data_IF_029370487237
#
_entry.id   IF_029370487237
#
_cell.length_a   1.000
_cell.length_b   1.000
_cell.length_c   1.000
_cell.angle_alpha   90.00
_cell.angle_beta   90.00
_cell.angle_gamma   90.00
#
_symmetry.space_group_name_H-M   'P 1'
#
loop_
_entity.id
_entity.type
_entity.pdbx_description
1 polymer ?
#
# COMPACT_ATOMS: atom_id res chain seq x y z
N UNK A 1 -25.98 -1.68 -4.19
CA UNK A 1 -24.83 -1.21 -4.64
C UNK A 1 -24.35 -0.87 -3.69
N UNK A 2 -23.04 -0.57 -3.85
CA UNK A 2 -21.69 -0.10 -2.77
C UNK A 2 -21.72 1.30 -3.25
N UNK A 3 -21.67 2.60 -2.04
CA UNK A 3 -21.57 3.90 -2.18
C UNK A 3 -20.11 4.40 -2.65
N UNK A 4 -19.81 5.09 -3.37
CA UNK A 4 -18.53 5.84 -3.47
C UNK A 4 -18.44 6.58 -1.91
N UNK A 5 -19.63 7.62 -2.00
CA UNK A 5 -19.36 8.50 -0.44
C UNK A 5 -20.57 8.01 0.40
N UNK A 6 -20.66 8.73 1.69
CA UNK A 6 -22.00 9.01 1.99
C UNK A 6 -22.91 9.61 1.51
N UNK A 7 -24.22 9.73 1.34
CA UNK A 7 -24.67 10.92 0.82
C UNK A 7 -24.95 12.23 1.91
N UNK A 8 -25.08 11.50 2.93
CA UNK A 8 -25.43 12.67 4.29
C UNK A 8 -24.17 12.00 5.33
N UNK A 9 -23.29 13.14 5.71
CA UNK A 9 -22.65 13.16 6.92
C UNK A 9 -23.29 11.98 8.20
N UNK A 10 -22.82 11.30 8.49
CA UNK A 10 -23.28 11.16 10.03
C UNK A 10 -23.26 11.78 10.75
N UNK A 11 -23.88 11.30 12.22
CA UNK A 11 -23.85 12.62 13.25
C UNK A 11 -22.27 11.68 13.59
N UNK A 12 -21.47 12.86 13.60
CA UNK A 12 -19.97 12.57 14.26
C UNK A 12 -19.69 13.57 15.16
N UNK A 13 -18.88 13.38 16.17
CA UNK A 13 -18.67 14.31 17.55
C UNK A 13 -17.33 15.35 16.75
N UNK A 14 -17.94 16.35 17.39
CA UNK A 14 -16.85 17.45 17.27
C UNK A 14 -15.32 17.24 17.40
N UNK A 15 -14.36 17.75 16.81
CA UNK A 15 -12.71 17.68 17.14
C UNK A 15 -12.61 18.33 18.63
N UNK A 16 -11.55 17.49 19.15
CA UNK A 16 -11.30 18.08 20.55
C UNK A 16 -10.13 18.59 21.02
N UNK A 17 -9.41 19.03 19.27
CA UNK A 17 -8.15 20.22 19.22
C UNK A 17 -6.83 19.57 19.49
N UNK A 18 -6.76 17.91 19.77
CA UNK A 18 -5.67 17.22 20.28
C UNK A 18 -4.72 16.99 18.86
N UNK A 19 -3.60 17.32 19.11
CA UNK A 19 -2.75 17.11 18.02
C UNK A 19 -2.57 16.56 17.21
N UNK A 20 -2.50 15.04 17.47
CA UNK A 20 -3.13 14.13 16.35
C UNK A 20 -4.31 13.98 15.80
N UNK A 21 -5.30 14.40 16.21
CA UNK A 21 -6.51 14.95 15.33
C UNK A 21 -6.80 15.87 14.20
N UNK A 22 -5.64 16.91 14.54
CA UNK A 22 -5.32 17.51 13.43
C UNK A 22 -4.71 17.01 12.49
N UNK A 23 -3.68 16.26 12.59
CA UNK A 23 -2.69 15.33 11.67
C UNK A 23 -4.31 14.72 10.88
N UNK A 24 -5.17 14.17 11.58
CA UNK A 24 -6.14 13.40 10.69
C UNK A 24 -7.17 14.20 10.02
N UNK A 25 -7.46 15.19 10.83
CA UNK A 25 -8.02 16.71 9.60
C UNK A 25 -7.12 17.07 8.38
N UNK A 26 -5.91 17.40 8.67
CA UNK A 26 -5.34 17.81 7.35
C UNK A 26 -5.21 16.64 6.35
N UNK A 27 -4.95 15.06 6.75
CA UNK A 27 -5.47 14.13 5.18
C UNK A 27 -6.59 13.67 4.91
N UNK A 28 -7.86 14.01 6.06
CA UNK A 28 -8.95 14.13 5.16
C UNK A 28 -9.27 14.89 4.52
N UNK A 29 -8.88 16.36 4.85
CA UNK A 29 -9.25 17.24 3.54
C UNK A 29 -8.44 16.64 2.64
N UNK A 30 -7.35 16.40 2.04
CA UNK A 30 -6.96 15.90 1.03
C UNK A 30 -7.30 14.48 0.32
N UNK A 31 -8.07 13.96 1.70
CA UNK A 31 -8.66 12.85 0.40
C UNK A 31 -10.18 13.60 -0.04
N UNK A 32 -10.62 14.33 0.67
CA UNK A 32 -11.83 14.97 0.52
C UNK A 32 -11.41 15.84 -1.29
N UNK A 33 -10.39 16.31 -0.94
CA UNK A 33 -9.79 17.50 -2.10
C UNK A 33 -9.82 16.93 -3.54
N UNK A 34 -9.93 15.41 -2.85
CA UNK A 34 -9.45 14.54 -4.36
C UNK A 34 -10.26 13.23 -4.63
N UNK A 35 -11.30 13.39 -4.96
CA UNK A 35 -12.98 12.60 -4.86
C UNK A 35 -12.42 11.36 -5.89
N UNK A 36 -11.91 11.91 -6.84
CA UNK A 36 -11.18 10.61 -8.16
C UNK A 36 -10.72 9.24 -7.58
N UNK A 37 -10.02 9.38 -6.42
CA UNK A 37 -9.21 8.29 -5.54
C UNK A 37 -10.29 7.24 -5.14
N UNK A 38 -11.50 8.07 -4.17
CA UNK A 38 -12.40 6.69 -4.11
C UNK A 38 -13.40 6.10 -5.08
N UNK A 39 -13.36 6.99 -6.61
CA UNK A 39 -13.77 6.26 -7.97
C UNK A 39 -13.12 5.06 -7.58
N UNK A 40 -11.45 4.77 -7.72
CA UNK A 40 -10.85 3.73 -8.42
C UNK A 40 -11.08 2.68 -7.59
N UNK A 41 -10.79 3.19 -6.00
CA UNK A 41 -11.38 2.02 -4.81
C UNK A 41 -12.71 1.45 -5.30
N UNK A 42 -13.54 2.27 -5.49
CA UNK A 42 -15.14 1.71 -6.08
C UNK A 42 -15.47 1.02 -6.96
N UNK A 43 -14.62 1.40 -8.24
CA UNK A 43 -14.15 0.02 -9.28
C UNK A 43 -13.44 -1.15 -8.76
N UNK A 44 -12.48 -1.11 -7.82
CA UNK A 44 -11.96 -2.47 -7.53
C UNK A 44 -13.22 -3.23 -6.59
N UNK A 45 -13.46 -2.77 -5.58
CA UNK A 45 -15.01 -3.23 -4.80
C UNK A 45 -16.10 -3.78 -6.04
N UNK A 46 -16.36 -3.28 -6.77
CA UNK A 46 -17.14 -4.15 -7.55
C UNK A 46 -16.67 -4.42 -9.20
N UNK A 47 -15.20 -4.83 -8.60
CA UNK A 47 -14.88 -5.94 -9.75
C UNK A 47 -15.16 -7.62 -9.82
N UNK A 48 -15.71 -8.08 -10.94
CA UNK A 48 -16.19 -9.09 -10.52
C UNK A 48 -17.74 -9.29 -10.12
N UNK A 49 -18.24 -8.11 -9.80
CA UNK A 49 -20.12 -8.52 -9.72
C UNK A 49 -20.31 -8.21 -10.82
N UNK A 50 -21.56 -9.01 -11.63
CA UNK A 50 -21.77 -8.92 -12.91
C UNK A 50 -23.09 -8.61 -12.88
N UNK A 51 -23.49 -8.77 -12.15
CA UNK A 51 -25.71 -8.57 -11.78
C UNK A 51 -25.48 -7.99 -10.01
N UNK A 52 -26.49 -6.89 -10.13
CA UNK A 52 -27.06 -6.26 -8.71
C UNK A 52 -27.90 -7.09 -7.86
N UNK A 53 -27.37 -7.37 -6.77
CA UNK A 53 -28.34 -8.20 -6.05
C UNK A 53 -29.03 -6.82 -4.87
N UNK A 54 -29.64 -6.10 -4.92
CA UNK A 54 -30.18 -5.32 -4.03
C UNK A 54 -30.54 -6.17 -2.57
N UNK A 55 -30.28 -7.35 -2.81
CA UNK A 55 -30.59 -7.83 -1.43
C UNK A 55 -29.75 -8.20 -0.36
N UNK A 56 -28.89 -7.43 0.11
CA UNK A 56 -27.94 -7.67 1.13
C UNK A 56 -27.31 -6.37 2.13
N UNK A 57 -27.00 -6.41 3.22
CA UNK A 57 -26.85 -5.64 3.83
C UNK A 57 -25.43 -4.55 3.58
N UNK A 58 -25.76 -2.85 3.85
CA UNK A 58 -25.25 -1.80 3.60
C UNK A 58 -23.97 -1.79 3.13
N UNK A 59 -22.91 -2.73 3.03
CA UNK A 59 -21.56 -2.52 2.87
C UNK A 59 -20.66 -1.26 3.09
N UNK A 60 -19.85 -1.52 3.78
CA UNK A 60 -18.74 -0.31 3.58
C UNK A 60 -18.09 0.61 2.61
N UNK A 61 -18.52 2.48 2.32
CA UNK A 61 -18.05 2.86 1.52
C UNK A 61 -16.86 2.88 1.15
N UNK A 62 -16.87 3.28 -0.36
CA UNK A 62 -15.36 3.12 -0.77
C UNK A 62 -14.42 4.71 -0.03
N UNK A 63 -15.04 5.32 0.33
CA UNK A 63 -14.32 6.75 1.10
C UNK A 63 -14.13 6.03 2.39
N UNK A 64 -15.09 5.28 3.39
CA UNK A 64 -14.74 4.76 4.81
C UNK A 64 -13.68 3.84 4.10
N UNK A 65 -13.87 2.80 3.26
CA UNK A 65 -12.61 1.74 3.33
C UNK A 65 -10.99 2.37 2.99
N UNK A 66 -11.39 3.20 2.31
CA UNK A 66 -10.10 4.06 1.98
C UNK A 66 -9.49 4.98 3.43
N UNK A 67 -10.49 5.43 3.58
CA UNK A 67 -10.09 6.02 5.69
C UNK A 67 -9.44 4.90 6.43
N UNK A 68 -10.09 3.97 6.51
CA UNK A 68 -9.63 2.79 7.32
C UNK A 68 -8.38 2.14 6.87
N UNK A 69 -7.97 2.13 5.69
CA UNK A 69 -7.14 1.47 4.93
C UNK A 69 -5.97 2.97 5.61
N UNK A 70 -6.07 4.04 5.50
CA UNK A 70 -5.12 4.97 5.83
C UNK A 70 -4.51 4.91 7.13
N UNK A 71 -5.80 4.92 8.10
CA UNK A 71 -5.61 4.39 9.65
C UNK A 71 -4.53 3.37 9.92
N UNK A 72 -5.15 2.08 9.29
CA UNK A 72 -4.57 0.70 9.23
C UNK A 72 -2.64 0.80 9.14
N UNK A 73 -2.60 1.92 7.97
CA UNK A 73 -1.14 1.99 7.83
C UNK A 73 -0.24 3.18 8.66
N UNK A 74 -0.94 4.43 9.55
CA UNK A 74 -0.62 5.18 9.95
C UNK A 74 -0.06 4.97 11.36
N UNK A 75 -1.24 4.05 11.59
CA UNK A 75 -1.02 3.43 13.10
C UNK A 75 -0.04 1.62 13.41
N UNK A 76 0.09 1.27 12.27
CA UNK A 76 0.45 0.13 11.90
C UNK A 76 -0.29 -1.47 12.62
N UNK A 77 -2.11 -0.76 12.75
CA UNK A 77 -2.62 -1.54 13.77
C UNK A 77 -2.82 -2.87 12.89
N UNK A 78 -2.74 -4.08 13.50
CA UNK A 78 -3.47 -5.07 13.00
C UNK A 78 -5.04 -4.91 12.96
N UNK A 79 -5.87 -6.00 12.15
CA UNK A 79 -7.19 -5.92 11.74
C UNK A 79 -8.01 -5.79 12.57
N UNK A 80 -7.80 -6.84 13.96
CA UNK A 80 -8.28 -6.68 14.96
C UNK A 80 -8.11 -5.38 15.73
N UNK A 81 -6.73 -5.14 16.30
CA UNK A 81 -7.04 -3.48 16.30
C UNK A 81 -7.36 -2.43 15.74
N UNK A 82 -7.32 -2.51 14.50
CA UNK A 82 -8.03 -1.74 13.38
C UNK A 82 -9.58 -1.52 13.96
N UNK A 83 -10.26 -2.89 14.08
CA UNK A 83 -11.67 -2.86 14.22
C UNK A 83 -12.17 -2.72 15.26
N UNK A 84 -11.07 -2.56 16.49
CA UNK A 84 -11.64 -1.79 17.79
C UNK A 84 -11.37 -0.71 17.59
N UNK A 85 -10.37 -0.20 17.49
CA UNK A 85 -10.46 1.62 17.68
C UNK A 85 -10.70 2.06 16.81
N UNK A 86 -11.90 1.89 16.06
CA UNK A 86 -12.90 2.41 14.86
C UNK A 86 -14.07 3.02 15.62
N UNK A 87 -14.01 1.84 16.88
CA UNK A 87 -15.54 2.10 17.30
C UNK A 87 -15.22 2.73 19.04
N UNK A 88 -13.83 2.50 19.41
CA UNK A 88 -13.70 3.40 20.62
C UNK A 88 -12.92 4.41 20.12
N UNK A 89 -12.31 4.85 19.27
CA UNK A 89 -11.93 5.73 19.25
C UNK A 89 -12.27 6.96 18.44
N UNK A 90 -13.10 8.06 19.14
CA UNK A 90 -14.07 8.71 18.43
C UNK A 90 -13.18 9.97 17.06
N UNK A 91 -11.90 9.99 17.21
CA UNK A 91 -11.26 10.70 16.42
C UNK A 91 -11.20 9.78 15.31
N UNK A 92 -10.72 8.39 15.30
CA UNK A 92 -10.74 7.80 14.31
C UNK A 92 -11.94 7.04 13.68
N UNK A 93 -13.02 7.01 14.69
CA UNK A 93 -14.36 7.23 13.77
C UNK A 93 -14.75 7.72 13.09
N UNK A 94 -14.50 9.44 13.66
CA UNK A 94 -14.90 10.57 13.12
C UNK A 94 -14.00 10.73 12.04
N UNK A 95 -12.50 10.21 11.49
CA UNK A 95 -11.92 10.07 10.58
C UNK A 95 -11.88 8.88 9.25
N UNK A 96 -13.02 8.13 9.73
CA UNK A 96 -13.17 6.92 8.69
C UNK A 96 -15.27 7.31 8.36
N UNK A 97 -15.32 8.29 8.89
CA UNK A 97 -16.86 8.69 8.71
C UNK A 97 -17.65 7.59 8.93
N UNK A 98 -17.55 7.21 10.60
CA UNK A 98 -18.87 6.20 10.99
C UNK A 98 -19.15 7.13 12.14
N UNK A 99 -20.46 6.68 11.83
CA UNK A 99 -21.48 7.77 12.77
C UNK A 99 -21.82 7.15 14.04
N UNK A 100 -22.01 7.95 14.99
CA UNK A 100 -21.99 7.18 16.73
C UNK A 100 -23.20 6.45 16.34
N UNK A 101 -24.10 6.12 15.57
CA UNK A 101 -25.64 4.99 15.51
C UNK A 101 -24.57 4.40 14.56
N UNK A 102 -23.55 4.25 13.50
CA UNK A 102 -23.58 3.31 12.56
C UNK A 102 -22.66 2.26 13.86
N UNK A 103 -23.12 1.21 13.15
CA UNK A 103 -22.68 -0.27 13.40
C UNK A 103 -21.15 -0.31 13.23
N UNK A 104 -20.01 -0.23 13.95
CA UNK A 104 -18.45 -0.91 13.49
C UNK A 104 -18.36 -2.01 12.70
N UNK A 105 -17.70 -2.11 12.03
CA UNK A 105 -17.38 -3.01 10.97
C UNK A 105 -16.03 -3.64 11.46
N UNK A 106 -16.42 -5.15 11.62
CA UNK A 106 -15.61 -6.44 12.34
C UNK A 106 -14.22 -6.85 11.42
N UNK A 107 -13.55 -7.38 12.30
CA UNK A 107 -11.83 -7.51 11.34
C UNK A 107 -12.02 -8.34 9.93
N UNK A 108 -12.99 -9.08 9.83
CA UNK A 108 -13.00 -9.97 8.92
C UNK A 108 -13.53 -9.22 7.45
N UNK A 109 -14.56 -8.27 7.92
CA UNK A 109 -15.07 -7.18 6.60
C UNK A 109 -13.87 -6.63 6.35
N UNK A 110 -13.43 -5.97 7.50
CA UNK A 110 -11.94 -4.58 6.64
C UNK A 110 -11.07 -5.48 6.20
N UNK A 111 -10.57 -6.74 6.69
CA UNK A 111 -9.57 -7.02 5.97
C UNK A 111 -9.66 -8.20 4.58
N UNK A 112 -11.11 -8.45 4.56
CA UNK A 112 -11.91 -8.60 2.95
C UNK A 112 -11.99 -6.98 1.97
N UNK A 113 -12.27 -6.54 2.42
CA UNK A 113 -12.04 -5.35 1.71
C UNK A 113 -11.31 -4.52 1.16
N UNK A 114 -9.77 -4.41 2.06
CA UNK A 114 -8.61 -3.62 2.11
C UNK A 114 -7.94 -4.35 1.05
N UNK A 115 -7.86 -5.71 1.44
CA UNK A 115 -7.11 -6.99 0.39
C UNK A 115 -7.64 -6.68 -1.08
N UNK A 116 -9.34 -6.22 -1.50
CA UNK A 116 -9.62 -5.77 -2.71
C UNK A 116 -8.91 -4.19 -3.76
N UNK A 117 -8.24 -3.56 -3.03
CA UNK A 117 -7.68 -2.39 -3.72
C UNK A 117 -6.78 -2.72 -3.82
N UNK A 118 -6.47 -2.79 -5.64
CA UNK A 118 -5.28 -3.19 -6.62
C UNK A 118 -4.18 -2.51 -5.89
N UNK A 119 -2.80 -3.38 -6.03
CA UNK A 119 -1.54 -2.53 -6.60
C UNK A 119 -1.77 -0.94 -7.22
N UNK A 120 -2.27 -1.49 -8.70
CA UNK A 120 -2.67 -0.47 -9.16
C UNK A 120 -3.30 0.65 -9.08
N UNK A 121 -4.30 0.54 -8.22
CA UNK A 121 -5.09 0.97 -7.62
C UNK A 121 -4.16 2.22 -6.61
N UNK A 122 -3.78 1.06 -5.53
CA UNK A 122 -2.67 2.37 -4.86
C UNK A 122 -2.04 3.38 -5.28
N UNK A 123 -1.23 2.69 -6.90
CA UNK A 123 -0.46 3.61 -7.40
C UNK A 123 -0.73 4.81 -7.91
N UNK A 124 -1.98 4.49 -8.34
CA UNK A 124 -2.72 5.85 -9.05
C UNK A 124 -3.17 6.56 -8.10
N UNK A 125 -3.21 6.17 -7.19
CA UNK A 125 -4.15 6.89 -5.86
C UNK A 125 -2.66 8.11 -5.60
N UNK A 126 -1.55 7.45 -5.39
CA UNK A 126 -0.12 7.49 -4.87
C UNK A 126 0.15 8.61 -6.00
N UNK A 127 -0.18 8.51 -7.59
CA UNK A 127 0.54 9.80 -8.82
C UNK A 127 -0.65 11.21 -8.22
N UNK A 128 -1.97 10.79 -8.07
CA UNK A 128 -3.09 11.57 -7.80
C UNK A 128 -2.30 12.78 -7.12
N UNK A 129 -2.20 12.26 -5.93
CA UNK A 129 -1.53 12.68 -4.97
C UNK A 129 -0.88 13.49 -4.76
N UNK A 130 0.28 13.15 -5.97
CA UNK A 130 1.40 13.67 -5.76
C UNK A 130 1.37 15.28 -7.11
N UNK A 131 0.44 14.91 -8.04
CA UNK A 131 0.25 15.97 -9.14
C UNK A 131 -0.18 17.05 -8.39
N UNK A 132 -1.49 16.37 -7.17
CA UNK A 132 -2.37 17.63 -6.59
C UNK A 132 -1.01 18.54 -5.43
N UNK A 133 0.01 17.49 -4.86
CA UNK A 133 0.83 18.04 -3.95
C UNK A 133 2.07 18.84 -4.50
N UNK A 134 2.10 18.75 -6.18
CA UNK A 134 3.01 19.67 -6.98
C UNK A 134 2.12 20.99 -7.35
N UNK A 135 0.83 20.87 -7.53
CA UNK A 135 -0.12 21.81 -7.82
C UNK A 135 0.23 22.91 -6.55
N UNK A 136 0.15 22.58 -5.80
CA UNK A 136 0.06 22.90 -4.20
C UNK A 136 1.40 23.57 -3.80
N UNK A 137 2.72 23.57 -4.30
CA UNK A 137 3.64 23.42 -4.71
C UNK A 137 4.41 22.85 -2.97
N UNK A 138 4.06 21.69 -2.45
CA UNK A 138 4.19 21.25 -1.60
C UNK A 138 5.69 19.80 -1.35
N UNK A 139 5.16 19.72 -2.78
CA UNK A 139 6.78 18.79 -3.30
C UNK A 139 6.79 19.02 -4.77
N UNK A 140 7.87 18.55 -5.12
CA UNK A 140 8.19 18.86 -6.31
C UNK A 140 7.95 17.41 -7.46
N UNK A 141 7.46 16.41 -6.79
CA UNK A 141 7.06 14.85 -7.34
C UNK A 141 8.26 14.39 -7.79
N UNK A 142 9.30 14.91 -7.67
CA UNK A 142 10.60 13.85 -7.96
C UNK A 142 11.22 12.97 -7.03
N UNK A 143 11.29 11.65 -7.58
CA UNK A 143 11.54 10.53 -7.19
C UNK A 143 11.94 10.54 -5.46
N UNK A 144 10.67 9.81 -4.41
CA UNK A 144 10.89 10.20 -3.88
C UNK A 144 11.91 8.82 -3.21
N UNK A 145 12.80 8.90 -2.36
CA UNK A 145 13.64 7.51 -1.90
C UNK A 145 12.88 7.47 -0.47
N UNK A 146 11.75 6.43 -0.48
CA UNK A 146 11.05 5.82 0.56
C UNK A 146 12.38 4.33 0.57
N UNK A 147 12.21 4.34 2.01
CA UNK A 147 12.64 3.04 2.54
C UNK A 147 11.76 1.56 2.52
N UNK A 148 11.89 1.25 1.15
CA UNK A 148 10.62 0.44 0.75
C UNK A 148 10.51 -1.16 1.91
N UNK A 149 10.13 -1.54 2.32
CA UNK A 149 10.15 -3.15 3.24
C UNK A 149 10.46 -4.00 1.83
N UNK A 150 11.68 -4.79 1.97
CA UNK A 150 12.07 -5.94 1.13
C UNK A 150 11.14 -6.40 1.08
N UNK A 151 10.83 -6.05 -0.57
CA UNK A 151 10.26 -7.30 -1.69
C UNK A 151 11.06 -8.49 -1.77
N UNK A 152 10.38 -9.74 -2.06
CA UNK A 152 11.36 -10.51 -2.88
C UNK A 152 11.48 -10.33 -4.46
N UNK A 153 13.02 -10.06 -4.34
CA UNK A 153 13.83 -9.15 -5.51
C UNK A 153 14.58 -10.56 -5.83
N UNK A 154 15.17 -10.76 -7.30
CA UNK A 154 16.12 -11.60 -7.37
C UNK A 154 17.70 -11.47 -6.82
N UNK A 155 17.26 -10.63 -5.84
CA UNK A 155 18.65 -10.18 -4.77
C UNK A 155 18.49 -11.46 -3.84
N UNK A 156 20.11 -12.35 -3.64
CA UNK A 156 19.77 -13.29 -3.07
C UNK A 156 20.13 -12.40 -1.67
N UNK A 157 19.61 -13.11 -0.44
CA UNK A 157 20.32 -13.08 1.28
C UNK A 157 21.62 -12.30 1.41
N UNK A 158 22.31 -11.73 1.84
CA UNK A 158 23.46 -11.10 2.19
C UNK A 158 24.14 -12.38 2.70
N UNK A 159 24.53 -13.29 2.50
CA UNK A 159 25.58 -14.43 2.81
C UNK A 159 26.58 -14.62 2.33
N UNK A 160 27.91 -14.25 3.29
CA UNK A 160 29.05 -14.60 2.53
C UNK A 160 29.47 -14.92 1.09
N UNK A 161 29.21 -16.41 1.44
CA UNK A 161 29.16 -17.54 0.77
C UNK A 161 28.38 -17.23 -0.57
N UNK A 162 27.42 -16.26 -0.87
CA UNK A 162 26.71 -15.70 -2.35
C UNK A 162 27.70 -15.03 -2.89
N UNK A 163 27.86 -14.01 -1.83
CA UNK A 163 28.68 -13.11 -2.37
C UNK A 163 30.01 -13.16 -3.19
N UNK A 164 30.45 -14.50 -2.50
CA UNK A 164 32.07 -14.87 -2.66
C UNK A 164 31.57 -15.57 -3.88
N UNK A 165 30.32 -15.91 -4.32
CA UNK A 165 30.40 -16.84 -5.75
C UNK A 165 29.71 -16.34 -6.31
N UNK A 166 29.08 -14.72 -6.22
CA UNK A 166 28.55 -14.07 -7.66
C UNK A 166 30.40 -13.11 -7.96
N UNK A 167 31.32 -13.23 -6.98
CA UNK A 167 32.21 -12.58 -7.47
C UNK A 167 33.23 -13.72 -8.34
N UNK A 168 33.23 -15.03 -7.80
CA UNK A 168 34.16 -15.80 -9.25
C UNK A 168 33.45 -15.75 -10.04
N UNK A 169 31.77 -16.06 -10.23
CA UNK A 169 30.90 -15.96 -11.12
C UNK A 169 31.33 -14.87 -12.25
N UNK A 170 31.49 -14.16 -12.22
CA UNK A 170 31.86 -13.15 -12.36
C UNK A 170 33.23 -12.81 -13.05
N UNK A 171 34.06 -12.89 -12.39
CA UNK A 171 35.81 -13.02 -13.23
C UNK A 171 35.79 -14.32 -13.77
N UNK A 172 35.06 -15.34 -13.43
CA UNK A 172 35.11 -16.52 -14.96
C UNK A 172 34.45 -16.13 -15.64
N UNK A 173 33.29 -15.25 -16.25
CA UNK A 173 33.27 -14.87 -17.19
C UNK A 173 33.76 -14.09 -18.57
N UNK A 174 34.77 -12.92 -17.52
CA UNK A 174 35.89 -12.40 -17.66
C UNK A 174 36.99 -12.90 -18.15
N UNK A 175 37.48 -13.85 -17.70
CA UNK A 175 38.30 -14.68 -18.20
C UNK A 175 37.49 -15.63 -19.47
N UNK A 176 36.82 -15.85 -19.35
CA UNK A 176 36.13 -16.15 -20.41
C UNK A 176 35.98 -15.63 -22.03
N UNK A 177 34.97 -14.35 -21.51
CA UNK A 177 35.44 -13.49 -22.40
C UNK A 177 36.93 -12.82 -23.39
N UNK A 178 37.75 -12.70 -22.75
CA UNK A 178 39.00 -12.54 -22.77
C UNK A 178 39.82 -13.25 -23.38
N UNK A 179 39.45 -14.97 -22.79
CA UNK A 179 40.29 -16.01 -23.93
C UNK A 179 39.47 -15.87 -25.39
N UNK A 180 38.04 -15.88 -25.45
CA UNK A 180 37.60 -15.96 -26.63
C UNK A 180 37.66 -14.71 -27.67
N UNK A 181 38.22 -13.41 -27.02
CA UNK A 181 38.46 -12.55 -28.03
C UNK A 181 40.19 -11.79 -28.11
N UNK A 182 40.57 -12.57 -27.24
CA UNK A 182 42.34 -12.50 -27.28
C UNK A 182 43.01 -13.75 -27.84
N UNK A 183 41.91 -14.79 -27.49
CA UNK A 183 42.87 -16.41 -27.87
C UNK A 183 43.69 -16.44 -26.87
N UNK A 184 43.60 -16.33 -25.86
CA UNK A 184 44.20 -16.72 -24.49
C UNK A 184 44.20 -18.23 -23.75
N UNK A 185 44.79 -19.26 -23.71
CA UNK A 185 44.57 -20.38 -23.31
C UNK A 185 44.40 -20.41 -21.72
N UNK A 186 42.98 -20.46 -21.34
CA UNK A 186 42.94 -20.56 -19.44
C UNK A 186 42.49 -21.93 -19.28
N UNK A 187 43.21 -21.96 -18.56
CA UNK A 187 42.85 -23.82 -17.87
C UNK A 187 42.15 -23.30 -16.16
N UNK A 188 40.55 -23.82 -16.25
CA UNK A 188 40.23 -24.25 -15.10
C UNK A 188 40.02 -25.74 -14.43
N UNK A 189 40.44 -25.72 -13.03
CA UNK A 189 40.84 -26.70 -12.49
C UNK A 189 39.66 -26.96 -11.60
N UNK A 190 38.46 -28.80 -12.24
CA UNK A 190 37.31 -29.19 -11.73
C UNK A 190 37.25 -28.25 -10.17
N UNK A 191 37.98 -28.31 -9.10
CA UNK A 191 37.76 -27.73 -7.73
C UNK A 191 37.09 -26.77 -7.53
N UNK A 192 37.24 -25.72 -8.62
CA UNK A 192 36.32 -24.57 -8.38
C UNK A 192 34.92 -24.53 -8.77
N UNK A 193 34.47 -25.72 -9.21
CA UNK A 193 32.81 -25.57 -9.63
C UNK A 193 32.33 -26.19 -8.44
N UNK A 194 32.35 -26.49 -7.38
CA UNK A 194 31.37 -27.64 -6.81
C UNK A 194 30.98 -26.95 -5.27
N UNK A 195 30.25 -25.77 -5.94
CA UNK A 195 29.34 -24.87 -4.89
C UNK A 195 27.98 -24.80 -5.80
N UNK A 196 26.89 -26.06 -5.45
CA UNK A 196 25.89 -26.31 -6.40
C UNK A 196 25.00 -26.52 -4.41
N UNK A 197 24.92 -24.85 -4.50
CA UNK A 197 23.27 -24.55 -4.18
C UNK A 197 22.96 -23.47 -4.25
#
# INVERSE_FOLDING_TARGET
MRKKQQKQMPLIEPASGHPQERELEIISQIIDRTPTICDYVLQDLNEGKVRNRNAGAQGMSAEQLLRAAVVKQLYAFTYEQLAFHMDDSRALSRFCRIGIADKGFGKSALNANIKRISPDTWERISRDLLVQAKDENIDKGRKARIDCTVVESNIHKPFDSIQLFDSVRVLTRLLYKARDEFGIKVTFTPTTLLIKI
#
